data_IF_854783884941
#
_entry.id   IF_854783884941
#
_cell.length_a   1.000
_cell.length_b   1.000
_cell.length_c   1.000
_cell.angle_alpha   90.00
_cell.angle_beta   90.00
_cell.angle_gamma   90.00
#
_symmetry.space_group_name_H-M   'P 1'
#
loop_
_entity.id
_entity.type
_entity.pdbx_description
1 polymer ?
#
# COMPACT_ATOMS: atom_id res chain seq x y z
N UNK A 1 -5.08 -32.58 -11.52
CA UNK A 1 -3.81 -31.55 -12.20
C UNK A 1 -4.02 -30.26 -12.87
N UNK A 2 -4.25 -29.03 -12.50
CA UNK A 2 -4.23 -27.99 -13.26
C UNK A 2 -3.75 -27.73 -13.94
N UNK A 3 -4.79 -27.04 -15.49
CA UNK A 3 -4.78 -27.57 -16.65
C UNK A 3 -4.77 -26.33 -17.29
N UNK A 4 -4.27 -26.00 -18.40
CA UNK A 4 -4.34 -24.57 -18.89
C UNK A 4 -5.70 -24.92 -19.91
N UNK A 5 -5.79 -25.98 -20.75
CA UNK A 5 -6.50 -26.36 -21.47
C UNK A 5 -8.60 -25.96 -21.74
N UNK A 6 -8.38 -25.47 -20.37
CA UNK A 6 -9.91 -24.71 -20.02
C UNK A 6 -9.85 -23.44 -20.28
N UNK A 7 -8.50 -23.00 -19.66
CA UNK A 7 -8.50 -21.47 -19.22
C UNK A 7 -8.41 -20.72 -20.42
N UNK A 8 -9.26 -19.58 -20.39
CA UNK A 8 -8.77 -18.25 -21.48
C UNK A 8 -7.39 -17.49 -21.13
N UNK A 9 -6.37 -17.98 -21.51
CA UNK A 9 -5.56 -17.24 -20.89
C UNK A 9 -5.04 -16.28 -22.79
N UNK A 10 -4.96 -14.60 -22.18
CA UNK A 10 -5.20 -13.72 -22.98
C UNK A 10 -3.52 -12.74 -23.11
N UNK A 11 -3.27 -12.05 -23.63
CA UNK A 11 -2.17 -11.32 -23.92
C UNK A 11 -2.30 -10.56 -22.31
N UNK A 12 -3.53 -10.20 -22.42
CA UNK A 12 -3.30 -9.45 -20.55
C UNK A 12 -3.26 -9.88 -19.58
N UNK A 13 -3.57 -11.35 -19.22
CA UNK A 13 -3.34 -12.62 -18.33
C UNK A 13 -2.00 -12.56 -17.95
N UNK A 14 -1.03 -12.81 -19.47
CA UNK A 14 0.30 -12.42 -19.05
C UNK A 14 0.86 -10.88 -18.35
N UNK A 15 0.54 -10.03 -19.18
CA UNK A 15 0.63 -8.72 -18.95
C UNK A 15 0.81 -8.32 -17.07
N UNK A 16 -0.83 -8.95 -17.02
CA UNK A 16 -1.00 -8.53 -15.25
C UNK A 16 -0.23 -9.47 -14.11
N UNK A 17 -0.10 -10.77 -14.78
CA UNK A 17 0.63 -11.77 -13.77
C UNK A 17 2.39 -11.18 -13.94
N UNK A 18 3.07 -10.64 -14.99
CA UNK A 18 4.04 -10.20 -14.84
C UNK A 18 4.29 -8.94 -14.00
N UNK A 19 3.60 -7.99 -14.58
CA UNK A 19 3.27 -6.53 -13.24
C UNK A 19 2.99 -6.90 -12.13
N UNK A 20 2.31 -7.95 -11.10
CA UNK A 20 2.02 -7.97 -10.22
C UNK A 20 3.58 -8.84 -9.54
N UNK A 21 4.00 -9.58 -10.28
CA UNK A 21 5.70 -10.34 -10.36
C UNK A 21 6.04 -9.39 -9.94
N UNK A 22 6.62 -8.20 -10.36
CA UNK A 22 7.48 -7.35 -10.55
C UNK A 22 7.29 -6.70 -9.41
N UNK A 23 6.01 -5.98 -9.00
CA UNK A 23 5.65 -5.40 -7.81
C UNK A 23 6.08 -6.12 -6.72
N UNK A 24 5.43 -7.27 -6.21
CA UNK A 24 5.88 -8.08 -5.15
C UNK A 24 7.42 -8.27 -5.42
N UNK A 25 8.76 -8.28 -6.23
CA UNK A 25 9.70 -8.09 -5.60
C UNK A 25 10.51 -7.21 -5.72
N UNK A 26 9.53 -6.02 -5.10
CA UNK A 26 10.21 -4.62 -4.77
C UNK A 26 10.54 -3.66 -5.86
N UNK A 27 9.85 -3.88 -7.05
CA UNK A 27 10.25 -3.02 -8.20
C UNK A 27 9.25 -1.46 -8.12
N UNK A 28 9.56 -0.62 -7.83
CA UNK A 28 8.56 0.75 -8.01
C UNK A 28 7.95 0.66 -9.04
N UNK A 29 6.88 1.42 -8.24
CA UNK A 29 5.54 1.26 -9.12
C UNK A 29 5.77 2.12 -10.67
N UNK A 30 6.46 3.45 -10.45
CA UNK A 30 6.16 4.46 -11.84
C UNK A 30 7.51 3.21 -12.58
N UNK A 31 8.85 2.72 -12.15
CA UNK A 31 9.48 1.79 -12.78
C UNK A 31 8.15 0.66 -13.69
N UNK A 32 7.18 0.20 -13.25
CA UNK A 32 6.52 -0.85 -13.80
C UNK A 32 5.55 -0.05 -14.56
N UNK A 33 4.74 1.06 -14.58
CA UNK A 33 4.56 1.82 -15.25
C UNK A 33 5.10 2.21 -16.70
N UNK A 34 6.72 3.02 -16.43
CA UNK A 34 6.91 3.01 -17.95
C UNK A 34 7.23 1.57 -18.79
N UNK A 35 7.46 1.01 -17.91
CA UNK A 35 7.60 -0.25 -18.84
C UNK A 35 6.69 -1.66 -19.29
N UNK A 36 5.17 -0.67 -18.93
CA UNK A 36 4.17 -1.12 -19.13
C UNK A 36 3.83 -0.09 -20.23
N UNK A 37 4.24 0.79 -20.45
CA UNK A 37 3.93 1.88 -21.25
C UNK A 37 3.14 2.88 -20.80
N UNK A 38 2.11 2.82 -19.58
CA UNK A 38 1.21 3.50 -18.72
C UNK A 38 1.02 5.06 -19.02
N UNK A 39 0.68 5.62 -19.77
CA UNK A 39 0.23 7.08 -19.85
C UNK A 39 -0.19 7.54 -18.05
N UNK A 40 -0.74 7.21 -17.39
CA UNK A 40 -1.66 7.06 -16.07
C UNK A 40 -0.91 6.82 -14.84
N UNK A 41 -0.34 6.93 -13.68
CA UNK A 41 -0.28 5.71 -13.12
C UNK A 41 -1.59 5.05 -12.73
N UNK A 42 -2.58 5.53 -12.10
CA UNK A 42 -3.96 5.13 -12.44
C UNK A 42 -4.30 3.83 -12.66
N UNK A 43 -3.60 3.79 -13.56
CA UNK A 43 -3.94 2.55 -14.64
C UNK A 43 -2.80 1.18 -14.09
N UNK A 44 -2.05 1.67 -13.27
CA UNK A 44 -1.41 0.75 -12.88
C UNK A 44 -1.68 0.08 -11.58
N UNK A 45 -1.80 1.36 -10.84
CA UNK A 45 -2.19 1.36 -8.98
C UNK A 45 -3.41 -0.04 -9.05
N UNK A 46 -3.76 -0.22 -9.74
CA UNK A 46 -4.64 -1.34 -9.87
C UNK A 46 -3.97 -2.82 -9.81
N UNK A 47 -2.69 -2.80 -9.73
CA UNK A 47 -1.19 -3.86 -9.26
C UNK A 47 -1.18 -3.85 -8.00
N UNK A 48 -1.13 -2.89 -7.46
CA UNK A 48 -0.62 -2.31 -5.74
C UNK A 48 -1.71 -2.49 -5.36
N UNK A 49 -3.28 -2.24 -5.20
CA UNK A 49 -4.35 -2.52 -4.61
C UNK A 49 -4.76 -3.98 -4.77
N UNK A 50 -4.62 -4.87 -5.50
CA UNK A 50 -4.85 -6.52 -5.59
C UNK A 50 -3.79 -7.16 -4.14
N UNK A 51 -2.91 -6.55 -4.01
CA UNK A 51 -1.62 -7.43 -3.53
C UNK A 51 -1.33 -7.04 -1.58
N UNK A 52 -2.28 -8.36 -0.87
CA UNK A 52 -2.47 -8.00 0.58
C UNK A 52 -1.20 -7.41 1.22
N UNK A 53 0.01 -8.51 0.87
CA UNK A 53 1.22 -8.64 1.38
C UNK A 53 2.08 -7.08 1.23
N UNK A 54 1.83 -6.22 0.05
CA UNK A 54 2.56 -5.62 -0.54
C UNK A 54 1.59 -4.10 0.58
N UNK A 55 -0.03 -4.18 0.92
CA UNK A 55 -0.77 -3.22 1.49
C UNK A 55 -0.13 -3.48 3.30
N UNK A 56 -0.41 -4.95 3.18
CA UNK A 56 0.23 -4.71 4.64
C UNK A 56 2.10 -4.51 5.60
N UNK A 57 2.68 -4.50 4.04
CA UNK A 57 3.97 -3.99 4.45
C UNK A 57 3.76 -2.20 4.11
N UNK A 58 3.70 -1.77 3.60
CA UNK A 58 3.19 -0.60 3.28
C UNK A 58 2.99 0.45 4.70
N UNK A 59 1.69 -0.63 5.50
CA UNK A 59 1.00 -0.19 6.44
C UNK A 59 2.30 -0.29 7.87
N UNK A 60 3.05 -1.48 7.79
CA UNK A 60 4.04 -1.85 8.70
C UNK A 60 5.25 -0.89 8.92
N UNK A 61 5.58 -0.01 7.57
CA UNK A 61 6.52 1.03 7.39
C UNK A 61 5.73 2.34 8.01
N UNK A 62 4.79 2.85 7.92
CA UNK A 62 3.21 3.98 8.81
C UNK A 62 3.85 3.53 9.98
N UNK A 63 3.52 2.53 10.54
CA UNK A 63 3.10 2.30 11.63
C UNK A 63 4.95 2.42 12.55
N UNK A 64 5.12 4.35 12.08
CA UNK A 64 5.65 4.93 13.57
C UNK A 64 4.87 4.58 14.59
N UNK A 65 5.98 3.92 15.45
CA UNK A 65 5.08 3.60 16.79
C UNK A 65 4.23 4.37 17.54
N UNK A 66 2.80 4.27 17.38
CA UNK A 66 1.67 4.86 17.64
C UNK A 66 2.35 5.58 18.57
N UNK A 67 2.76 7.14 18.97
CA UNK A 67 2.80 7.38 19.92
C UNK A 67 1.89 7.90 21.58
N UNK A 68 1.28 5.85 21.87
CA UNK A 68 0.30 6.71 22.68
C UNK A 68 0.64 7.80 23.81
N UNK A 69 2.18 7.11 24.16
CA UNK A 69 2.83 8.28 25.31
C UNK A 69 2.69 10.05 24.60
N UNK A 70 2.78 10.65 23.23
CA UNK A 70 2.41 11.39 22.47
C UNK A 70 0.81 12.23 23.17
N UNK A 71 -0.63 11.04 22.57
CA UNK A 71 -1.67 11.16 23.03
C UNK A 71 -1.61 11.16 25.04
N UNK A 72 -0.96 10.70 25.63
CA UNK A 72 -0.82 11.03 27.47
C UNK A 72 0.38 12.71 27.50
N UNK A 73 0.98 12.46 26.86
CA UNK A 73 1.78 13.52 27.68
C UNK A 73 1.12 15.52 27.05
N UNK A 74 -0.03 15.69 26.19
CA UNK A 74 -0.95 16.74 26.44
C UNK A 74 -1.64 16.57 27.68
N UNK A 75 -2.36 15.42 28.30
CA UNK A 75 -3.16 14.96 29.50
C UNK A 75 -2.33 15.10 30.60
N UNK A 76 -1.14 15.30 30.79
CA UNK A 76 0.18 15.47 31.83
C UNK A 76 0.21 16.88 32.19
N UNK A 77 -0.43 17.57 31.02
CA UNK A 77 0.10 19.16 31.39
C UNK A 77 -1.05 19.87 32.03
N UNK A 78 -0.86 20.14 33.32
CA UNK A 78 -1.53 20.88 34.33
C UNK A 78 -2.12 22.43 34.02
N UNK A 79 -1.60 23.16 33.06
CA UNK A 79 -1.90 24.29 32.54
C UNK A 79 -3.02 24.51 31.28
N UNK A 80 -2.58 22.93 30.63
CA UNK A 80 -3.47 23.08 29.19
C UNK A 80 -4.85 22.38 30.24
N UNK A 81 -4.70 21.63 31.16
CA UNK A 81 -6.33 20.55 31.62
C UNK A 81 -6.81 21.84 32.88
N UNK A 82 -5.80 22.57 33.14
CA UNK A 82 -6.45 24.43 33.66
C UNK A 82 -7.36 24.85 32.56
N UNK A 83 -6.46 25.00 31.85
CA UNK A 83 -7.73 25.80 30.86
C UNK A 83 -8.66 25.17 30.37
N UNK A 84 -8.51 23.98 29.84
CA UNK A 84 -9.54 23.04 29.28
C UNK A 84 -10.64 23.08 30.48
N UNK A 85 -10.52 22.88 31.55
CA UNK A 85 -11.65 22.63 32.73
C UNK A 85 -11.95 24.27 33.09
N UNK A 86 -11.74 25.18 32.48
CA UNK A 86 -12.57 26.60 32.68
C UNK A 86 -13.22 27.37 31.29
N UNK A 87 -13.69 26.35 30.55
CA UNK A 87 -14.33 26.87 29.00
C UNK A 87 -15.55 26.12 29.73
#
# INVERSE_FOLDING_TARGET
>A
MPSLASKRVSPHSIRHSTATHLLRSGVDINTVRAWLGHVSIDTTNVYAEIDLEMKANALARLTIASDREAIRRWAKDPALMAFLRSL
#
